data_IF_697169074076
#
_entry.id   IF_697169074076
#
_cell.length_a   1.000
_cell.length_b   1.000
_cell.length_c   1.000
_cell.angle_alpha   90.00
_cell.angle_beta   90.00
_cell.angle_gamma   90.00
#
_symmetry.space_group_name_H-M   'P 1'
#
loop_
_entity.id
_entity.type
_entity.pdbx_description
1 polymer ?
#
# COMPACT_ATOMS: atom_id res chain seq x y z
N UNK A 1 23.43 31.37 30.24
CA UNK A 1 22.02 31.18 30.47
C UNK A 1 20.88 31.54 30.62
N UNK A 2 20.52 32.19 31.94
CA UNK A 2 19.54 33.48 31.95
C UNK A 2 19.22 34.59 31.05
N UNK A 3 19.73 34.94 29.98
CA UNK A 3 20.06 35.86 29.04
C UNK A 3 18.91 35.66 27.91
N UNK A 4 18.79 34.04 28.01
CA UNK A 4 18.28 33.91 27.24
C UNK A 4 16.57 33.27 27.21
N UNK A 5 16.54 33.23 28.47
CA UNK A 5 15.45 33.20 29.27
C UNK A 5 14.49 34.35 29.39
N UNK A 6 15.22 35.47 29.48
CA UNK A 6 14.46 36.63 29.41
C UNK A 6 13.73 37.08 28.48
N UNK A 7 15.38 36.30 27.31
CA UNK A 7 14.40 37.27 25.94
C UNK A 7 13.30 36.38 25.36
N UNK A 8 13.23 34.98 26.12
CA UNK A 8 12.52 34.33 24.94
C UNK A 8 10.94 34.57 26.00
N UNK A 9 11.15 35.13 27.17
CA UNK A 9 9.83 35.38 27.88
C UNK A 9 9.19 36.72 27.59
N UNK A 10 10.07 37.52 26.97
CA UNK A 10 9.57 38.78 26.32
C UNK A 10 9.13 39.11 25.17
N UNK A 11 9.84 37.71 24.70
CA UNK A 11 9.52 37.61 22.79
C UNK A 11 7.98 37.18 23.39
N UNK A 12 7.45 36.25 24.13
CA UNK A 12 6.14 35.23 24.54
C UNK A 12 5.11 36.14 24.68
N UNK A 13 5.32 37.44 25.71
CA UNK A 13 4.84 38.73 26.29
C UNK A 13 4.29 39.52 25.08
N UNK A 14 5.27 39.61 23.86
CA UNK A 14 5.07 40.51 22.90
C UNK A 14 4.19 40.11 21.79
N UNK A 15 4.46 38.36 21.83
CA UNK A 15 3.33 37.47 20.72
C UNK A 15 1.75 37.39 21.64
N UNK A 16 1.82 37.45 23.03
CA UNK A 16 0.80 37.29 23.19
C UNK A 16 -0.35 38.66 23.79
N UNK A 17 0.53 39.74 23.04
CA UNK A 17 -0.04 40.82 23.29
C UNK A 17 -0.64 41.40 21.61
N UNK A 18 0.16 40.60 20.93
CA UNK A 18 0.05 40.44 19.88
C UNK A 18 -1.42 39.90 19.80
N UNK A 19 -1.59 38.91 20.06
CA UNK A 19 -2.97 37.92 19.94
C UNK A 19 -4.09 38.87 20.60
N UNK A 20 -3.87 39.26 21.75
CA UNK A 20 -4.72 40.55 22.43
C UNK A 20 -5.63 41.14 21.75
N UNK A 21 -4.57 42.12 20.88
CA UNK A 21 -4.85 43.01 20.11
C UNK A 21 -5.70 42.80 18.46
N UNK A 22 -5.72 41.52 18.40
CA UNK A 22 -6.02 40.72 17.31
C UNK A 22 -7.34 40.57 17.28
N UNK A 23 -7.94 40.34 18.82
CA UNK A 23 -9.18 39.13 19.03
C UNK A 23 -9.34 39.65 20.00
N UNK A 24 -10.34 40.64 20.31
CA UNK A 24 -11.48 41.13 21.52
C UNK A 24 -12.03 40.07 22.00
N UNK A 25 -11.77 39.10 21.95
CA UNK A 25 -12.73 37.66 22.50
C UNK A 25 -11.78 36.59 23.16
N UNK A 26 -10.39 36.58 22.12
CA UNK A 26 -9.82 35.59 22.97
C UNK A 26 -9.04 36.27 24.18
N UNK A 27 -9.61 35.35 25.32
CA UNK A 27 -8.61 35.72 26.27
C UNK A 27 -7.37 34.17 26.17
N UNK A 28 -6.63 34.80 25.20
CA UNK A 28 -5.81 33.35 25.17
C UNK A 28 -5.03 33.13 26.17
N UNK A 29 -5.17 31.71 26.69
CA UNK A 29 -4.15 31.28 27.74
C UNK A 29 -2.78 31.21 27.24
N UNK A 30 -1.95 31.48 28.02
CA UNK A 30 -0.60 31.71 27.53
C UNK A 30 0.40 30.09 27.18
N UNK A 31 1.07 29.31 26.77
CA UNK A 31 1.07 28.25 26.74
C UNK A 31 1.72 28.10 28.37
N UNK A 32 1.51 26.49 28.69
CA UNK A 32 1.41 26.58 30.26
C UNK A 32 2.94 25.81 30.63
N UNK A 33 3.52 25.64 29.76
CA UNK A 33 4.75 24.85 29.75
C UNK A 33 5.66 25.05 28.90
N UNK A 34 7.26 26.05 28.67
CA UNK A 34 8.26 25.99 28.13
C UNK A 34 9.44 25.01 28.53
N UNK A 35 9.56 24.07 28.18
CA UNK A 35 11.00 23.22 28.39
C UNK A 35 12.19 23.79 27.19
N UNK A 36 13.09 23.87 27.83
CA UNK A 36 14.31 24.53 27.19
C UNK A 36 14.24 24.00 25.21
N UNK A 37 13.65 22.62 25.15
CA UNK A 37 13.97 21.92 23.68
C UNK A 37 12.46 21.92 23.10
N UNK A 38 11.39 22.44 23.73
CA UNK A 38 9.57 21.98 23.67
C UNK A 38 8.47 22.93 23.53
N UNK A 39 8.59 24.73 22.68
CA UNK A 39 7.57 24.87 23.10
C UNK A 39 6.22 24.61 22.39
N UNK A 40 5.59 24.53 23.31
CA UNK A 40 3.88 23.95 23.12
C UNK A 40 3.19 25.22 23.34
N UNK A 41 2.31 25.27 22.04
CA UNK A 41 1.06 26.40 21.87
C UNK A 41 -0.01 26.13 22.18
N UNK A 42 -1.35 26.23 22.87
CA UNK A 42 -2.32 25.46 22.95
C UNK A 42 -3.78 26.97 22.72
N UNK A 43 -4.41 26.60 21.90
CA UNK A 43 -5.75 27.70 22.13
C UNK A 43 -6.95 26.31 22.44
N UNK A 44 -7.82 27.66 23.07
CA UNK A 44 -8.87 26.74 23.34
C UNK A 44 -9.87 26.70 22.00
N UNK A 45 -10.72 25.45 21.63
CA UNK A 45 -11.57 24.84 20.86
C UNK A 45 -13.00 25.96 20.84
N UNK A 46 -14.19 25.99 19.96
CA UNK A 46 -15.43 26.35 20.44
C UNK A 46 -16.19 26.16 21.52
N UNK A 47 -15.30 24.57 22.05
CA UNK A 47 -16.12 24.01 23.56
C UNK A 47 -15.22 24.69 24.27
N UNK A 48 -14.52 25.42 24.66
CA UNK A 48 -13.83 25.32 25.90
C UNK A 48 -12.62 24.55 26.28
N UNK A 49 -12.25 23.37 25.58
CA UNK A 49 -10.92 22.41 25.31
C UNK A 49 -9.58 22.65 25.07
N UNK A 50 -8.92 22.85 25.62
CA UNK A 50 -7.34 22.88 25.10
C UNK A 50 -6.64 21.93 23.73
N UNK A 51 -6.85 22.91 22.77
CA UNK A 51 -6.14 22.10 21.46
C UNK A 51 -4.72 22.34 21.26
N UNK A 52 -3.76 21.43 20.91
CA UNK A 52 -2.39 21.84 20.85
C UNK A 52 -2.29 22.36 19.46
N UNK A 53 -1.50 23.81 19.36
CA UNK A 53 -1.52 24.03 18.18
C UNK A 53 -0.10 23.38 17.62
N UNK A 54 -0.51 22.72 16.66
CA UNK A 54 1.30 22.19 15.82
C UNK A 54 1.33 23.24 14.76
N UNK A 55 2.66 23.35 14.54
CA UNK A 55 3.34 23.85 13.56
C UNK A 55 2.93 23.68 12.39
N UNK A 56 2.75 24.66 11.29
CA UNK A 56 2.09 24.28 10.51
C UNK A 56 2.73 22.34 9.95
N UNK A 57 1.63 21.41 9.79
CA UNK A 57 2.30 19.98 9.68
C UNK A 57 2.73 19.87 8.14
N UNK A 58 4.20 19.56 7.77
CA UNK A 58 4.69 19.78 6.69
C UNK A 58 3.93 18.52 5.83
N UNK A 59 3.19 18.82 4.81
CA UNK A 59 2.30 17.98 4.00
C UNK A 59 2.99 16.58 3.94
N UNK A 60 2.42 15.56 3.35
CA UNK A 60 3.05 14.56 3.25
C UNK A 60 3.07 14.12 1.84
N UNK A 61 4.39 13.95 1.08
CA UNK A 61 4.58 13.71 0.32
C UNK A 61 3.79 12.19 -0.30
N UNK A 62 3.07 12.14 -1.37
CA UNK A 62 2.33 11.10 -1.96
C UNK A 62 2.56 10.62 -3.20
N UNK A 63 3.28 9.33 -3.55
CA UNK A 63 4.35 8.87 -4.47
C UNK A 63 3.76 7.15 -4.42
N UNK A 64 3.86 7.03 -6.08
CA UNK A 64 3.17 5.63 -6.46
C UNK A 64 3.99 4.47 -6.65
N UNK A 65 5.45 4.75 -6.29
CA UNK A 65 6.28 4.30 -6.53
C UNK A 65 7.27 3.41 -5.20
N UNK A 66 8.71 2.56 -5.28
CA UNK A 66 9.43 2.43 -4.07
C UNK A 66 10.68 3.61 -4.38
N UNK A 67 10.89 3.40 -5.55
CA UNK A 67 12.24 4.30 -6.53
C UNK A 67 12.08 5.72 -6.01
N UNK A 68 10.81 6.68 -5.73
CA UNK A 68 10.54 7.65 -5.30
C UNK A 68 11.16 7.44 -4.05
N UNK A 69 10.77 6.64 -3.13
CA UNK A 69 11.36 6.47 -1.83
C UNK A 69 12.72 6.38 -1.57
N UNK A 70 13.35 6.14 -2.50
CA UNK A 70 14.66 6.13 -2.34
C UNK A 70 15.39 7.35 -2.43
N UNK A 71 14.64 7.93 -3.92
CA UNK A 71 15.24 8.75 -4.53
C UNK A 71 15.03 10.38 -3.48
N UNK A 72 14.00 10.14 -2.77
CA UNK A 72 13.62 11.31 -1.86
C UNK A 72 14.72 11.51 -0.87
N UNK A 73 15.34 10.15 -0.66
CA UNK A 73 15.94 9.58 0.92
C UNK A 73 17.82 9.76 0.32
N UNK A 74 17.87 9.55 -1.14
CA UNK A 74 19.30 10.12 -1.38
C UNK A 74 19.21 11.97 -1.53
N UNK A 75 18.71 12.00 -2.14
CA UNK A 75 18.71 13.57 -2.39
C UNK A 75 18.51 14.21 -0.95
N UNK A 76 17.36 13.61 -0.25
CA UNK A 76 17.58 14.59 1.19
C UNK A 76 17.27 16.01 0.73
N UNK A 77 16.11 16.11 0.26
CA UNK A 77 15.72 18.07 -0.06
C UNK A 77 15.49 18.55 1.23
N UNK A 78 15.00 17.52 2.30
CA UNK A 78 14.35 18.30 3.48
C UNK A 78 15.34 18.27 4.26
N UNK A 79 16.80 17.78 4.75
CA UNK A 79 18.28 18.21 5.01
C UNK A 79 17.40 17.18 6.62
N UNK A 80 16.76 15.54 5.93
CA UNK A 80 16.71 14.98 7.54
C UNK A 80 17.60 14.50 8.02
N UNK A 81 17.90 14.26 9.34
CA UNK A 81 18.86 13.11 9.84
C UNK A 81 18.08 11.98 9.64
N UNK A 82 19.39 10.96 8.39
CA UNK A 82 18.35 9.85 8.38
C UNK A 82 18.96 8.52 9.01
N UNK A 83 19.73 8.70 10.12
CA UNK A 83 19.81 8.25 11.31
C UNK A 83 18.63 8.00 12.22
N UNK A 84 17.71 8.91 12.15
CA UNK A 84 16.60 9.03 12.98
C UNK A 84 15.09 9.08 11.79
N UNK A 85 15.17 8.17 10.51
CA UNK A 85 14.56 8.15 9.89
C UNK A 85 14.08 6.47 10.05
N UNK A 86 12.46 6.22 9.59
CA UNK A 86 12.14 5.16 9.61
C UNK A 86 11.51 4.81 8.25
N UNK A 87 11.80 3.81 7.88
CA UNK A 87 10.67 3.25 6.61
C UNK A 87 10.15 2.27 7.28
N UNK A 88 8.82 2.17 6.89
CA UNK A 88 7.62 1.56 7.81
C UNK A 88 6.87 0.67 6.20
N UNK A 89 7.05 -0.64 6.28
CA UNK A 89 6.12 -1.12 5.06
C UNK A 89 5.15 -1.65 6.31
N UNK A 90 3.93 -0.77 5.67
CA UNK A 90 2.72 -1.32 6.94
C UNK A 90 1.51 -2.25 6.24
N UNK A 91 1.91 -2.16 5.10
CA UNK A 91 0.89 -3.85 4.17
C UNK A 91 1.68 -3.42 2.50
N UNK A 92 1.12 -4.65 1.97
CA UNK A 92 1.14 -5.08 0.69
C UNK A 92 1.38 -3.99 -0.76
N UNK A 93 1.19 -2.82 -0.21
CA UNK A 93 0.93 -1.77 -0.73
C UNK A 93 0.89 -0.36 -0.56
N UNK A 94 1.70 -0.01 0.64
CA UNK A 94 2.03 1.07 1.35
C UNK A 94 3.15 0.75 1.90
N UNK A 95 4.09 2.07 2.12
CA UNK A 95 5.01 2.09 2.45
C UNK A 95 5.16 3.53 3.41
N UNK A 96 5.63 4.08 3.92
CA UNK A 96 5.58 5.58 4.66
C UNK A 96 7.40 5.74 5.24
N UNK A 97 7.63 6.89 4.91
CA UNK A 97 9.19 7.49 5.57
C UNK A 97 8.61 8.43 6.95
N UNK A 98 8.95 8.05 7.72
CA UNK A 98 8.72 8.88 9.03
C UNK A 98 9.78 8.69 10.15
N UNK A 99 9.79 10.02 11.04
CA UNK A 99 10.87 10.14 12.21
C UNK A 99 10.45 8.91 12.89
N UNK A 100 12.12 8.92 13.61
CA UNK A 100 11.77 8.00 14.94
C UNK A 100 11.19 8.91 16.42
N UNK A 101 10.28 8.60 17.16
CA UNK A 101 9.66 9.05 18.26
C UNK A 101 10.77 10.27 18.46
N UNK A 102 9.86 11.53 18.72
CA UNK A 102 10.43 12.85 19.15
C UNK A 102 9.78 13.13 20.35
N UNK A 103 10.05 14.56 20.71
CA UNK A 103 9.59 15.40 21.50
C UNK A 103 9.05 14.53 23.44
N UNK A 104 8.71 15.38 24.00
CA UNK A 104 7.87 14.28 25.18
C UNK A 104 6.76 13.70 24.67
N UNK A 105 6.24 13.55 23.92
CA UNK A 105 4.59 13.18 23.79
C UNK A 105 5.32 11.77 22.97
N UNK A 106 6.52 11.59 22.25
CA UNK A 106 6.93 10.45 21.45
C UNK A 106 6.22 11.02 20.47
N UNK A 107 5.61 11.91 19.18
CA UNK A 107 5.41 11.96 17.96
C UNK A 107 5.96 11.45 17.12
N UNK A 108 5.16 11.39 15.71
CA UNK A 108 6.49 10.96 14.84
C UNK A 108 6.00 11.45 13.77
N UNK A 109 6.45 12.22 12.96
CA UNK A 109 5.68 12.88 11.70
C UNK A 109 6.30 11.87 10.52
N UNK A 110 5.14 11.83 9.66
CA UNK A 110 5.15 10.89 8.37
C UNK A 110 5.69 12.33 6.98
N UNK A 111 7.22 11.68 6.53
CA UNK A 111 7.34 12.32 5.25
C UNK A 111 6.60 12.40 3.70
N UNK A 112 6.61 10.88 3.85
CA UNK A 112 6.29 10.92 2.51
C UNK A 112 5.48 9.21 2.28
N UNK A 113 4.49 9.04 2.20
CA UNK A 113 3.86 8.12 1.51
C UNK A 113 3.80 7.28 0.25
N UNK A 114 4.48 6.16 0.50
CA UNK A 114 4.31 5.68 -1.11
C UNK A 114 3.05 4.52 -0.86
N UNK A 115 1.71 4.61 -2.17
CA UNK A 115 1.02 3.66 -2.17
C UNK A 115 1.21 3.41 -3.65
N UNK A 116 1.08 1.48 -4.13
CA UNK A 116 1.64 1.11 -4.98
C UNK A 116 0.04 1.41 -6.15
N UNK A 117 0.53 1.72 -7.08
CA UNK A 117 -0.58 1.11 -8.12
C UNK A 117 -0.52 -0.10 -8.90
N UNK A 118 -1.73 -0.70 -8.18
CA UNK A 118 -2.15 -2.20 -8.66
C UNK A 118 -3.38 -2.46 -9.63
N UNK A 119 -3.56 -3.40 -10.69
CA UNK A 119 -4.45 -3.64 -11.38
C UNK A 119 -6.13 -4.09 -10.24
N UNK A 120 -6.92 -3.75 -10.75
CA UNK A 120 -8.18 -3.91 -10.07
C UNK A 120 -8.38 -5.72 -10.29
N UNK A 121 -8.10 -6.51 -9.52
CA UNK A 121 -8.62 -7.87 -9.53
C UNK A 121 -9.55 -8.17 -9.21
N UNK A 122 -10.14 -9.27 -9.83
CA UNK A 122 -11.65 -10.05 -10.02
C UNK A 122 -11.59 -11.20 -9.77
N UNK A 123 -10.43 -11.61 -8.27
CA UNK A 123 -11.03 -12.94 -7.62
C UNK A 123 -12.47 -12.79 -6.80
N UNK A 124 -12.35 -14.08 -6.99
CA UNK A 124 -14.20 -14.73 -6.76
C UNK A 124 -15.35 -13.90 -7.70
N UNK A 125 -14.83 -13.75 -8.63
CA UNK A 125 -16.04 -12.88 -9.02
C UNK A 125 -16.11 -14.33 -10.71
N UNK A 126 -17.19 -14.25 -11.21
CA UNK A 126 -17.53 -14.90 -12.25
C UNK A 126 -17.02 -13.69 -13.54
N UNK A 127 -16.73 -14.17 -14.70
CA UNK A 127 -16.28 -13.43 -15.68
C UNK A 127 -16.76 -14.18 -16.83
N UNK A 128 -16.93 -13.46 -17.78
CA UNK A 128 -17.24 -14.19 -19.54
C UNK A 128 -15.58 -14.46 -20.00
N UNK A 129 -15.79 -15.36 -20.89
CA UNK A 129 -14.22 -15.84 -21.25
C UNK A 129 -13.34 -14.58 -22.35
N UNK A 130 -14.50 -14.04 -22.70
CA UNK A 130 -13.75 -12.70 -23.80
C UNK A 130 -13.53 -11.56 -23.12
N UNK A 131 -13.11 -11.52 -21.70
CA UNK A 131 -12.99 -10.72 -20.50
C UNK A 131 -11.88 -11.25 -20.01
N UNK A 132 -12.16 -12.59 -19.61
CA UNK A 132 -11.26 -13.24 -18.28
C UNK A 132 -9.79 -13.61 -19.03
N UNK A 133 -9.65 -13.69 -20.64
CA UNK A 133 -8.43 -13.78 -21.31
C UNK A 133 -7.86 -12.42 -21.12
N UNK A 134 -8.14 -11.35 -21.85
CA UNK A 134 -7.57 -9.94 -21.45
C UNK A 134 -7.43 -9.96 -19.74
N UNK A 135 -8.10 -10.38 -19.44
CA UNK A 135 -7.89 -9.85 -17.55
C UNK A 135 -6.34 -10.49 -17.07
N UNK A 136 -6.40 -11.63 -17.46
CA UNK A 136 -4.96 -12.67 -17.13
C UNK A 136 -3.90 -12.52 -17.62
N UNK A 137 -4.04 -11.75 -19.02
CA UNK A 137 -3.13 -11.27 -20.12
C UNK A 137 -2.34 -9.44 -19.20
N UNK A 138 -3.32 -8.96 -18.69
CA UNK A 138 -2.53 -7.98 -18.16
C UNK A 138 -2.37 -7.39 -16.74
N UNK A 139 -3.52 -8.26 -16.06
CA UNK A 139 -3.16 -8.26 -14.39
C UNK A 139 -1.94 -9.66 -13.55
N UNK A 140 -1.65 -10.18 -14.51
CA UNK A 140 -0.30 -10.99 -14.34
C UNK A 140 0.79 -11.40 -14.84
N UNK A 141 2.48 -11.68 -14.47
CA UNK A 141 3.41 -11.80 -14.32
C UNK A 141 2.79 -13.22 -15.12
N UNK A 142 3.78 -13.35 -16.62
CA UNK A 142 3.59 -14.55 -16.88
C UNK A 142 4.25 -16.00 -16.96
N UNK A 143 3.34 -16.89 -16.69
CA UNK A 143 4.04 -18.48 -15.89
C UNK A 143 3.12 -19.66 -16.92
N UNK A 144 3.55 -20.85 -16.80
CA UNK A 144 3.11 -21.95 -16.80
C UNK A 144 2.04 -22.18 -16.75
N UNK A 145 1.56 -22.11 -15.32
CA UNK A 145 0.44 -22.20 -15.04
C UNK A 145 -0.96 -21.11 -15.80
N UNK A 146 -0.53 -19.84 -16.30
CA UNK A 146 -1.40 -18.72 -16.60
C UNK A 146 -1.04 -19.12 -17.66
N UNK A 147 -0.14 -19.91 -18.76
CA UNK A 147 -0.23 -19.61 -20.01
C UNK A 147 -1.48 -21.13 -20.13
N UNK A 148 -1.44 -22.52 -19.17
CA UNK A 148 -2.14 -23.02 -19.46
C UNK A 148 -3.53 -22.49 -19.25
N UNK A 149 -4.20 -21.53 -18.39
CA UNK A 149 -5.68 -20.80 -17.52
C UNK A 149 -5.79 -20.23 -19.07
N UNK A 150 -4.87 -19.03 -19.53
CA UNK A 150 -5.45 -18.62 -20.98
C UNK A 150 -5.78 -19.56 -21.84
N UNK A 151 -4.80 -20.81 -22.30
CA UNK A 151 -4.93 -21.46 -23.22
C UNK A 151 -6.80 -22.25 -23.11
N UNK A 152 -6.75 -22.32 -22.30
CA UNK A 152 -8.07 -23.14 -21.86
C UNK A 152 -9.32 -22.25 -21.79
N UNK A 153 -8.85 -20.65 -21.09
CA UNK A 153 -9.86 -19.76 -21.53
C UNK A 153 -10.17 -19.46 -22.88
N UNK A 154 -9.61 -19.51 -23.77
CA UNK A 154 -9.52 -19.10 -25.13
C UNK A 154 -9.90 -20.14 -26.14
N UNK A 155 -9.67 -20.77 -25.40
CA UNK A 155 -10.50 -22.20 -26.29
C UNK A 155 -11.95 -22.18 -26.03
N UNK A 156 -12.25 -21.56 -24.86
CA UNK A 156 -13.62 -21.79 -24.70
C UNK A 156 -14.67 -20.63 -25.77
N UNK A 157 -13.93 -19.82 -26.32
CA UNK A 157 -14.63 -18.36 -26.62
C UNK A 157 -15.46 -19.03 -27.70
N UNK A 158 -14.82 -19.97 -28.71
CA UNK A 158 -14.95 -20.44 -30.06
C UNK A 158 -15.62 -21.95 -29.91
N UNK A 159 -16.32 -22.02 -28.52
CA UNK A 159 -16.88 -23.64 -28.56
C UNK A 159 -18.63 -23.43 -28.31
N UNK A 160 -19.24 -24.32 -29.26
CA UNK A 160 -20.46 -24.63 -29.13
C UNK A 160 -21.50 -25.57 -28.05
N UNK A 161 -19.99 -26.36 -27.15
CA UNK A 161 -20.68 -27.14 -26.08
C UNK A 161 -19.54 -27.59 -25.24
N UNK A 162 -19.79 -26.76 -23.74
CA UNK A 162 -18.54 -27.20 -23.06
C UNK A 162 -20.02 -28.11 -21.73
N UNK A 163 -19.04 -29.09 -21.88
CA UNK A 163 -19.19 -30.33 -20.50
C UNK A 163 -17.99 -30.08 -19.24
N UNK A 164 -18.63 -29.67 -17.91
CA UNK A 164 -17.71 -29.38 -17.03
C UNK A 164 -17.96 -30.77 -16.47
N UNK A 165 -16.67 -31.16 -16.19
CA UNK A 165 -17.24 -32.40 -14.92
C UNK A 165 -15.97 -32.05 -13.65
N UNK A 166 -16.82 -32.10 -12.53
CA UNK A 166 -16.45 -31.55 -11.37
C UNK A 166 -16.62 -32.57 -10.50
N UNK A 167 -15.40 -32.59 -9.34
CA UNK A 167 -15.12 -34.05 -8.64
C UNK A 167 -15.39 -33.52 -7.15
N UNK A 168 -15.24 -32.04 -7.05
CA UNK A 168 -15.25 -31.30 -6.15
C UNK A 168 -13.61 -30.53 -5.54
N UNK A 169 -12.71 -31.57 -6.09
CA UNK A 169 -11.26 -31.06 -5.76
C UNK A 169 -10.51 -30.90 -7.04
N UNK A 170 -10.79 -31.08 -7.78
CA UNK A 170 -10.36 -31.10 -9.41
C UNK A 170 -11.45 -30.40 -10.60
N UNK A 171 -11.26 -29.44 -11.64
CA UNK A 171 -11.95 -29.55 -12.87
C UNK A 171 -11.82 -30.37 -14.33
N UNK A 172 -12.39 -31.02 -14.87
CA UNK A 172 -12.03 -31.25 -16.34
C UNK A 172 -13.01 -30.71 -17.45
N UNK A 173 -12.11 -30.14 -18.10
CA UNK A 173 -12.86 -30.08 -18.82
C UNK A 173 -12.89 -29.94 -20.20
N UNK A 174 -13.89 -30.79 -20.82
CA UNK A 174 -14.20 -31.25 -22.25
C UNK A 174 -14.52 -30.58 -23.17
N UNK A 175 -13.45 -29.97 -24.19
CA UNK A 175 -13.90 -29.08 -25.20
C UNK A 175 -14.65 -29.66 -26.00
N UNK A 176 -15.99 -29.21 -27.02
CA UNK A 176 -16.01 -29.86 -28.26
C UNK A 176 -16.61 -28.45 -29.59
N UNK A 177 -15.67 -28.71 -30.37
CA UNK A 177 -15.39 -27.72 -31.51
C UNK A 177 -16.44 -28.22 -32.92
N UNK A 178 -17.22 -28.55 -32.90
CA UNK A 178 -18.04 -29.28 -33.76
C UNK A 178 -18.43 -30.69 -34.25
N UNK A 179 -18.40 -31.53 -34.86
CA UNK A 179 -17.93 -32.99 -34.81
C UNK A 179 -17.00 -33.75 -34.02
N UNK A 180 -15.53 -32.97 -33.93
CA UNK A 180 -14.78 -33.51 -32.95
C UNK A 180 -14.23 -33.09 -32.10
N UNK A 181 -14.00 -33.82 -31.10
CA UNK A 181 -13.25 -33.86 -29.71
C UNK A 181 -11.93 -33.24 -29.88
N UNK A 182 -11.77 -31.68 -29.10
CA UNK A 182 -10.95 -31.32 -28.77
C UNK A 182 -10.02 -31.32 -27.70
N UNK A 183 -9.13 -32.23 -27.72
CA UNK A 183 -8.16 -32.30 -26.41
C UNK A 183 -8.62 -32.37 -24.93
N UNK A 184 -8.74 -33.24 -24.39
CA UNK A 184 -8.81 -32.82 -22.34
C UNK A 184 -7.46 -31.90 -22.69
N UNK A 185 -7.62 -30.68 -21.84
CA UNK A 185 -6.80 -30.01 -21.22
C UNK A 185 -6.29 -29.97 -19.81
N UNK A 186 -5.48 -30.56 -18.83
CA UNK A 186 -6.03 -30.57 -17.44
C UNK A 186 -5.47 -29.22 -17.26
N UNK A 187 -7.05 -29.10 -16.11
CA UNK A 187 -6.70 -27.30 -15.67
C UNK A 187 -5.77 -27.50 -14.40
N UNK A 188 -4.57 -26.84 -13.86
CA UNK A 188 -3.68 -27.18 -12.89
C UNK A 188 -4.71 -26.51 -11.71
N UNK A 189 -5.17 -27.29 -10.73
CA UNK A 189 -5.65 -26.98 -9.20
C UNK A 189 -4.54 -27.74 -7.95
N UNK A 190 -4.25 -26.57 -7.24
CA UNK A 190 -4.21 -25.19 -7.44
C UNK A 190 -3.55 -25.06 -8.60
N UNK A 191 -3.53 -23.85 -9.01
CA UNK A 191 -2.47 -23.50 -10.24
C UNK A 191 -2.05 -22.37 -9.52
N UNK A 192 -0.56 -21.92 -9.93
CA UNK A 192 0.40 -20.70 -9.59
C UNK A 192 0.64 -19.57 -10.00
N UNK A 193 -0.19 -18.83 -9.61
CA UNK A 193 -0.26 -17.33 -10.78
C UNK A 193 0.33 -16.30 -9.64
N UNK A 194 0.91 -14.89 -10.41
CA UNK A 194 1.55 -14.06 -9.96
C UNK A 194 1.51 -12.75 -10.72
N UNK A 195 -0.38 -12.30 -9.51
CA UNK A 195 -0.69 -10.88 -9.49
C UNK A 195 0.20 -9.82 -9.82
N UNK A 196 -0.08 -9.00 -10.26
CA UNK A 196 0.08 -7.53 -9.86
C UNK A 196 -0.12 -6.76 -8.81
N UNK A 197 0.02 -7.46 -7.14
CA UNK A 197 -0.68 -7.09 -6.20
C UNK A 197 0.48 -6.47 -5.45
N UNK A 198 1.67 -5.78 -5.91
CA UNK A 198 2.36 -5.08 -4.53
C UNK A 198 3.22 -4.22 -5.88
N UNK A 199 4.07 -3.28 -5.12
CA UNK A 199 5.04 -2.42 -6.48
C UNK A 199 5.23 -3.18 -7.38
N UNK A 200 5.79 -2.55 -8.62
CA UNK A 200 5.71 -2.99 -9.72
C UNK A 200 7.40 -3.50 -9.17
N UNK A 201 8.20 -2.68 -8.88
CA UNK A 201 9.99 -2.86 -8.69
C UNK A 201 10.39 -4.52 -7.88
N UNK A 202 9.14 -4.67 -6.82
CA UNK A 202 9.63 -5.81 -6.61
C UNK A 202 8.78 -7.25 -7.13
N UNK A 203 9.63 -8.28 -6.50
CA UNK A 203 8.67 -9.83 -7.46
C UNK A 203 7.49 -10.10 -6.76
N UNK A 204 6.57 -10.49 -7.80
CA UNK A 204 5.72 -10.40 -7.39
C UNK A 204 4.62 -11.91 -6.67
N UNK A 205 4.67 -11.69 -5.29
CA UNK A 205 4.45 -12.76 -4.92
C UNK A 205 3.08 -14.02 -5.52
N UNK A 206 3.66 -14.97 -5.25
CA UNK A 206 2.65 -16.27 -5.68
C UNK A 206 1.65 -16.45 -5.03
N UNK A 207 0.59 -16.44 -5.83
CA UNK A 207 -0.75 -16.68 -5.30
C UNK A 207 -1.43 -18.08 -5.55
N UNK A 208 -1.70 -18.77 -4.81
CA UNK A 208 -2.35 -20.13 -4.86
C UNK A 208 -4.20 -20.10 -5.56
N UNK A 209 -3.83 -20.09 -6.70
CA UNK A 209 -6.17 -20.22 -6.80
C UNK A 209 -6.55 -21.35 -7.60
N UNK A 210 -7.50 -21.79 -7.61
CA UNK A 210 -9.02 -22.42 -8.08
C UNK A 210 -9.30 -21.69 -9.15
N UNK A 211 -9.35 -22.56 -10.40
CA UNK A 211 -10.06 -22.10 -11.21
C UNK A 211 -11.56 -22.81 -11.13
N UNK A 212 -11.94 -21.90 -11.37
CA UNK A 212 -13.95 -22.64 -11.66
C UNK A 212 -14.24 -22.20 -13.23
N UNK A 213 -14.86 -23.16 -13.57
CA UNK A 213 -15.64 -22.65 -14.94
C UNK A 213 -17.24 -22.85 -14.56
N UNK A 214 -17.88 -22.63 -15.22
CA UNK A 214 -19.42 -22.59 -15.35
C UNK A 214 -19.75 -22.51 -16.77
N UNK A 215 -20.50 -23.33 -17.37
CA UNK A 215 -21.33 -23.79 -18.39
C UNK A 215 -22.89 -22.92 -18.86
N UNK A 216 -23.32 -22.76 -17.96
CA UNK A 216 -24.50 -21.74 -18.38
C UNK A 216 -24.75 -20.40 -17.14
N UNK A 217 -24.60 -19.07 -17.65
CA UNK A 217 -23.78 -19.15 -18.69
C UNK A 217 -22.47 -19.04 -18.57
N UNK A 218 -21.82 -19.21 -19.82
CA UNK A 218 -20.36 -19.50 -19.66
C UNK A 218 -19.42 -18.31 -19.14
N UNK A 219 -18.85 -18.96 -17.73
CA UNK A 219 -17.87 -18.25 -17.42
C UNK A 219 -17.13 -18.85 -16.45
N UNK A 220 -15.42 -17.60 -16.34
CA UNK A 220 -14.98 -18.50 -15.98
C UNK A 220 -13.87 -17.61 -14.41
N UNK A 221 -13.80 -18.23 -13.61
CA UNK A 221 -13.43 -17.75 -11.81
C UNK A 221 -12.35 -18.38 -11.64
N UNK A 222 -11.28 -17.01 -10.88
CA UNK A 222 -9.93 -17.84 -10.14
C UNK A 222 -10.67 -17.31 -8.57
N UNK A 223 -10.37 -18.29 -7.80
CA UNK A 223 -10.75 -18.33 -6.01
C UNK A 223 -9.18 -18.72 -5.62
N UNK A 224 -8.83 -17.49 -4.53
CA UNK A 224 -7.52 -17.72 -3.98
C UNK A 224 -7.95 -18.75 -2.85
N UNK A 225 -6.79 -19.50 -2.72
CA UNK A 225 -7.24 -20.61 -2.03
C UNK A 225 -5.60 -20.69 -1.08
N UNK A 226 -4.96 -19.96 -0.34
CA UNK A 226 -3.46 -19.46 0.17
C UNK A 226 -4.19 -19.11 1.82
N UNK A 227 -5.02 -18.55 1.83
CA UNK A 227 -5.36 -17.84 3.30
C UNK A 227 -4.62 -16.38 3.10
N UNK A 228 -4.29 -15.74 2.05
CA UNK A 228 -3.72 -14.92 2.01
C UNK A 228 -1.91 -15.12 2.49
N UNK A 229 -1.42 -16.00 2.30
CA UNK A 229 -0.06 -16.48 2.99
C UNK A 229 0.65 -15.32 2.01
N UNK A 230 0.17 -15.11 0.61
CA UNK A 230 1.44 -14.59 -0.43
C UNK A 230 1.48 -13.04 0.06
N UNK A 231 1.05 -12.14 0.84
CA UNK A 231 0.81 -11.20 1.86
C UNK A 231 2.33 -10.74 2.63
N UNK A 232 2.69 -11.76 2.96
CA UNK A 232 3.95 -12.02 3.87
C UNK A 232 5.28 -11.72 2.71
N UNK A 233 5.03 -13.01 1.91
CA UNK A 233 6.14 -12.44 0.71
C UNK A 233 6.25 -11.29 0.06
N UNK A 234 5.43 -10.90 -0.32
CA UNK A 234 4.78 -9.14 -0.52
C UNK A 234 5.64 -8.69 0.33
N UNK A 235 5.34 -8.42 1.49
CA UNK A 235 6.13 -7.71 2.13
C UNK A 235 7.17 -7.97 2.43
N UNK A 236 8.05 -8.99 2.94
CA UNK A 236 9.41 -9.26 2.81
C UNK A 236 10.21 -9.12 1.30
N UNK A 237 9.17 -9.27 0.27
CA UNK A 237 9.92 -8.72 -0.95
C UNK A 237 10.25 -6.87 -0.88
N UNK A 238 9.19 -6.26 -0.55
CA UNK A 238 9.43 -5.15 -0.36
C UNK A 238 10.37 -4.44 0.81
N UNK A 239 10.79 -5.04 2.07
CA UNK A 239 11.78 -4.81 2.26
C UNK A 239 12.93 -5.36 2.55
N UNK A 240 13.19 -6.26 1.62
CA UNK A 240 14.58 -6.60 0.74
C UNK A 240 14.87 -5.86 0.01
N UNK A 241 13.76 -4.84 -1.08
CA UNK A 241 14.45 -4.57 -2.13
C UNK A 241 14.60 -3.14 -1.13
N UNK A 242 13.77 -2.46 -0.14
CA UNK A 242 14.49 -1.25 0.45
C UNK A 242 15.45 -1.34 1.22
N UNK A 243 16.22 -2.44 1.87
CA UNK A 243 17.69 -2.82 2.50
C UNK A 243 18.40 -2.29 1.43
N UNK A 244 18.21 -3.23 0.28
CA UNK A 244 19.26 -3.22 -0.79
C UNK A 244 19.91 -2.11 -1.04
N UNK A 245 18.72 -0.85 -1.30
CA UNK A 245 18.24 0.29 -1.85
C UNK A 245 18.65 1.74 -1.40
N UNK A 246 18.26 1.61 -0.14
CA UNK A 246 18.44 2.60 0.99
C UNK A 246 19.85 2.94 1.17
N UNK A 247 19.46 4.84 1.18
CA UNK A 247 21.21 4.88 1.96
C UNK A 247 21.13 4.65 3.37
N UNK A 248 22.83 4.19 3.62
CA UNK A 248 23.16 4.10 4.82
C UNK A 248 22.48 4.79 6.24
N UNK A 249 22.28 3.80 7.23
CA UNK A 249 21.61 4.77 8.66
C UNK A 249 20.48 5.05 8.42
N UNK A 250 19.08 4.70 7.52
CA UNK A 250 18.15 4.63 7.50
C UNK A 250 17.54 3.35 8.32
N UNK A 251 16.76 3.08 8.85
CA UNK A 251 16.06 1.77 10.01
C UNK A 251 14.64 1.66 8.63
N UNK A 252 14.96 -0.23 8.66
CA UNK A 252 13.34 -0.46 7.51
C UNK A 252 12.66 -1.71 8.34
N UNK A 253 11.37 -1.22 8.89
CA UNK A 253 10.54 -2.44 9.67
C UNK A 253 9.55 -3.03 8.17
N UNK A 254 8.79 -4.11 8.74
CA UNK A 254 7.95 -4.76 7.80
C UNK A 254 7.48 -5.43 8.69
#
# INVERSE_FOLDING_TARGET
MEINRIEADRHLIGVGRELESLDGKAKAALPIHVTEDDLRFYKPDPEGEWQRLHDAEQDTLTVGTLQAVVDYLNQNPDGLDLGKILVHVCDVTTVRVMSVPFGGWKQRTTYMRADAVIPAHRFGSWTSPDEFVPYLQSCFVPSDDLDALIKISGNLVDTSEVRVQDDGVSQEVSIRQGAARKAEVPVPSPAVVFPFSTFAEVAQPAHKVVFRLQSSPLACKLIECDGGAWKLEAIANIRTWLIENLPEGVKVIA
#
